data_IF_198220652997
#
_entry.id   IF_198220652997
#
_cell.length_a   1.000
_cell.length_b   1.000
_cell.length_c   1.000
_cell.angle_alpha   90.00
_cell.angle_beta   90.00
_cell.angle_gamma   90.00
#
_symmetry.space_group_name_H-M   'P 1'
#
loop_
_entity.id
_entity.type
_entity.pdbx_description
1 polymer ?
#
# COMPACT_ATOMS: atom_id res chain seq x y z
N UNK A 1 11.02 0.74 15.43
CA UNK A 1 10.52 -0.22 14.44
C UNK A 1 9.95 0.56 13.45
N UNK A 2 10.41 2.19 13.29
CA UNK A 2 9.83 2.80 12.14
C UNK A 2 10.90 3.32 11.13
N UNK A 3 12.88 3.06 11.46
CA UNK A 3 13.46 2.77 10.60
C UNK A 3 13.25 2.65 8.98
N UNK A 4 13.12 0.98 9.13
CA UNK A 4 12.73 -0.15 8.23
C UNK A 4 11.56 0.29 7.31
N UNK A 5 9.79 0.66 7.78
CA UNK A 5 9.24 1.49 6.72
C UNK A 5 9.40 2.73 6.12
N UNK A 6 9.91 3.51 6.70
CA UNK A 6 10.05 5.06 5.87
C UNK A 6 11.13 4.33 4.59
N UNK A 7 11.73 3.59 5.15
CA UNK A 7 13.33 2.66 4.33
C UNK A 7 12.23 2.44 2.79
N UNK A 8 11.01 1.45 3.24
CA UNK A 8 9.87 0.71 2.59
C UNK A 8 9.42 1.82 1.67
N UNK A 9 9.06 3.32 2.17
CA UNK A 9 8.42 4.46 1.19
C UNK A 9 9.31 4.80 0.55
N UNK A 10 10.34 5.13 0.64
CA UNK A 10 11.90 5.27 0.03
C UNK A 10 12.05 4.51 -1.24
N UNK A 11 12.09 3.20 -1.22
CA UNK A 11 12.40 2.51 -1.61
C UNK A 11 11.24 2.73 -2.88
N UNK A 12 9.98 2.41 -2.36
CA UNK A 12 8.50 2.58 -3.39
C UNK A 12 8.95 4.18 -3.95
N UNK A 13 9.63 4.97 -3.83
CA UNK A 13 9.49 6.42 -4.11
C UNK A 13 10.07 5.70 -5.19
N UNK A 14 11.80 5.27 -5.00
CA UNK A 14 12.50 5.51 -5.89
C UNK A 14 12.78 3.96 -7.12
N UNK A 15 11.63 3.03 -6.88
CA UNK A 15 11.32 2.18 -8.28
C UNK A 15 10.21 3.33 -8.82
N UNK A 16 9.65 3.42 -8.57
CA UNK A 16 8.63 4.67 -9.39
C UNK A 16 9.07 5.36 -10.29
N UNK A 17 9.96 6.51 -9.80
CA UNK A 17 11.27 7.32 -10.48
C UNK A 17 11.86 6.52 -11.28
N UNK A 18 12.37 5.31 -11.33
CA UNK A 18 12.73 4.64 -12.28
C UNK A 18 12.31 3.83 -13.39
N UNK A 19 10.89 3.76 -12.80
CA UNK A 19 10.16 3.54 -13.86
C UNK A 19 9.72 2.00 -13.66
N UNK A 20 10.18 1.19 -12.39
CA UNK A 20 10.25 -0.43 -11.99
C UNK A 20 8.61 -0.13 -11.45
N UNK A 21 7.79 1.06 -10.90
CA UNK A 21 6.39 0.88 -10.65
C UNK A 21 5.42 1.36 -11.45
N UNK A 22 4.41 1.02 -12.20
CA UNK A 22 3.78 1.59 -12.99
C UNK A 22 3.14 2.87 -11.71
N UNK A 23 1.99 3.94 -12.69
CA UNK A 23 1.40 4.91 -12.28
C UNK A 23 0.22 4.37 -11.50
N UNK A 24 0.35 2.61 -11.45
CA UNK A 24 -1.32 2.05 -10.98
C UNK A 24 -0.43 1.22 -9.87
N UNK A 25 0.97 0.35 -10.12
CA UNK A 25 1.19 -0.10 -8.83
C UNK A 25 1.81 0.61 -7.83
N UNK A 26 2.28 2.06 -8.05
CA UNK A 26 3.23 3.02 -7.06
C UNK A 26 1.75 2.87 -6.03
N UNK A 27 0.74 3.84 -6.14
CA UNK A 27 -0.51 4.09 -4.95
C UNK A 27 -1.02 2.56 -4.37
N UNK A 28 -0.52 1.70 -4.88
CA UNK A 28 -1.06 -0.18 -4.11
C UNK A 28 0.45 -0.18 -3.34
N UNK A 29 1.51 0.16 -3.82
CA UNK A 29 2.35 0.00 -2.91
C UNK A 29 2.88 1.09 -1.75
N UNK A 30 2.06 2.49 -2.04
CA UNK A 30 1.71 3.22 -1.04
C UNK A 30 0.77 2.75 0.30
N UNK A 31 -0.50 2.16 -0.16
CA UNK A 31 -1.21 2.03 0.44
C UNK A 31 -0.89 0.74 1.22
N UNK A 32 -0.31 -0.45 0.90
CA UNK A 32 1.08 -0.98 1.66
C UNK A 32 1.52 -0.92 3.11
N UNK A 33 2.59 0.35 2.32
CA UNK A 33 3.32 0.91 3.10
C UNK A 33 2.42 1.31 4.54
N UNK A 34 1.33 1.91 4.25
CA UNK A 34 0.23 2.94 5.26
C UNK A 34 -0.13 1.43 6.43
N UNK A 35 0.08 0.62 6.23
CA UNK A 35 -0.30 -0.54 7.22
C UNK A 35 0.50 0.09 8.56
N UNK A 36 1.52 0.22 8.16
CA UNK A 36 3.00 0.06 9.62
C UNK A 36 3.74 1.15 9.99
N UNK A 37 2.71 2.36 9.10
CA UNK A 37 3.31 4.25 9.96
C UNK A 37 1.78 4.66 10.30
N UNK A 38 2.38 5.51 11.10
CA UNK A 38 1.66 6.45 11.75
C UNK A 38 1.01 7.15 10.76
N UNK A 39 -0.25 7.20 10.41
CA UNK A 39 -0.98 8.19 9.13
C UNK A 39 -0.06 9.84 8.92
N UNK A 40 -0.13 10.32 10.43
CA UNK A 40 0.95 11.66 10.58
C UNK A 40 1.98 11.75 9.18
N UNK A 41 2.66 10.24 9.83
CA UNK A 41 3.91 10.47 9.36
C UNK A 41 4.18 9.78 8.09
N UNK A 42 3.20 9.28 7.63
CA UNK A 42 2.74 8.73 6.12
C UNK A 42 2.85 9.68 5.61
N UNK A 43 2.21 10.76 5.37
CA UNK A 43 1.32 11.99 5.04
C UNK A 43 2.35 13.30 4.47
N UNK A 44 3.04 13.26 5.56
CA UNK A 44 4.35 14.02 5.62
C UNK A 44 5.22 13.29 4.01
N UNK A 45 5.28 12.16 3.93
CA UNK A 45 6.54 11.33 2.88
C UNK A 45 5.91 10.89 1.38
N UNK A 46 4.51 11.49 1.40
CA UNK A 46 3.74 11.18 0.01
C UNK A 46 3.06 12.46 -0.57
N UNK A 47 3.89 12.05 -1.62
CA UNK A 47 3.36 13.45 -2.78
C UNK A 47 1.83 13.80 -2.57
N UNK A 48 1.26 15.04 -2.55
CA UNK A 48 -0.28 15.74 -2.14
C UNK A 48 -0.98 15.72 -3.84
N UNK A 49 -0.73 14.81 -4.64
CA UNK A 49 -0.76 14.45 -6.03
C UNK A 49 -1.56 13.20 -6.15
N UNK A 50 -1.11 12.10 -4.97
CA UNK A 50 -1.40 10.83 -4.86
C UNK A 50 -2.97 11.02 -3.72
N UNK A 51 -2.77 11.70 -2.97
CA UNK A 51 -3.67 11.69 -1.42
C UNK A 51 -4.97 11.36 -2.73
N UNK A 52 -5.62 11.98 -2.90
CA UNK A 52 -6.72 12.06 -3.94
C UNK A 52 -7.24 9.94 -4.26
N UNK A 53 -6.08 9.77 -5.01
CA UNK A 53 -6.08 8.48 -5.34
C UNK A 53 -5.61 7.45 -4.18
N UNK A 54 -5.08 7.63 -3.32
CA UNK A 54 -5.29 7.11 -1.96
C UNK A 54 -6.54 7.04 -0.82
N UNK A 55 -7.00 8.57 -1.05
CA UNK A 55 -8.31 8.06 -0.80
C UNK A 55 -9.72 7.66 -1.20
N UNK A 56 -9.60 7.54 -3.07
CA UNK A 56 -10.18 6.38 -3.44
C UNK A 56 -10.22 5.06 -3.10
N UNK A 57 -8.93 4.49 -3.03
CA UNK A 57 -8.86 2.85 -2.97
C UNK A 57 -8.77 2.84 -1.09
N UNK A 58 -8.96 3.66 -0.29
CA UNK A 58 -9.59 3.73 0.85
C UNK A 58 -10.90 3.52 1.48
N UNK A 59 -11.37 4.37 -0.01
CA UNK A 59 -12.91 4.02 0.70
C UNK A 59 -13.49 3.36 -0.41
N UNK A 60 -12.75 2.24 -1.10
CA UNK A 60 -13.16 1.43 -2.13
C UNK A 60 -12.80 -0.07 -1.16
N UNK A 61 -11.97 -0.21 0.31
CA UNK A 61 -11.61 -1.56 0.51
C UNK A 61 -12.65 -1.87 1.01
N UNK A 62 -12.36 -3.55 0.94
CA UNK A 62 -11.40 -4.33 0.25
C UNK A 62 -11.51 -4.36 -1.06
N UNK A 63 -9.79 -4.15 -1.27
CA UNK A 63 -9.15 -3.58 -3.54
C UNK A 63 -9.72 -5.35 -3.61
N UNK A 64 -10.04 -5.45 -4.90
CA UNK A 64 -10.01 -6.78 -6.22
C UNK A 64 -8.58 -7.35 -5.74
N UNK A 65 -8.65 -9.20 -5.43
CA UNK A 65 -7.69 -9.62 -5.48
C UNK A 65 -6.40 -9.10 -6.62
N UNK A 66 -6.84 -8.59 -8.02
CA UNK A 66 -6.46 -8.05 -8.97
C UNK A 66 -5.25 -7.01 -8.82
N UNK A 67 -5.94 -6.27 -7.74
CA UNK A 67 -4.85 -5.08 -6.94
C UNK A 67 -3.42 -5.29 -6.57
N UNK A 68 -3.65 -6.26 -6.05
CA UNK A 68 -2.23 -7.06 -5.63
C UNK A 68 -1.78 -8.08 -6.36
N UNK A 69 -2.10 -8.74 -7.29
CA UNK A 69 -1.61 -9.37 -8.40
C UNK A 69 -0.51 -8.92 -9.20
N UNK A 70 -0.56 -7.37 -9.57
CA UNK A 70 0.29 -7.08 -10.15
C UNK A 70 2.08 -7.03 -9.96
N UNK A 71 1.89 -7.04 -8.87
CA UNK A 71 3.30 -7.35 -7.91
C UNK A 71 3.83 -8.90 -8.35
N UNK A 72 3.18 -9.88 -8.33
CA UNK A 72 3.51 -11.00 -8.25
C UNK A 72 4.83 -11.28 -10.03
N UNK A 73 4.19 -10.85 -11.11
CA UNK A 73 4.98 -11.12 -12.09
C UNK A 73 6.56 -11.39 -12.52
N UNK A 74 6.90 -10.78 -11.40
CA UNK A 74 8.79 -10.58 -11.28
C UNK A 74 9.17 -11.98 -10.56
N UNK A 75 9.38 -13.24 -11.71
CA UNK A 75 10.19 -14.15 -11.22
C UNK A 75 10.38 -14.81 -9.22
N UNK A 76 9.83 -15.92 -9.65
CA UNK A 76 10.04 -16.81 -8.55
C UNK A 76 10.02 -18.46 -8.86
N UNK A 77 10.99 -19.24 -8.18
CA UNK A 77 10.91 -20.81 -9.38
C UNK A 77 10.44 -21.37 -8.44
N UNK A 78 9.18 -21.32 -7.63
CA UNK A 78 8.36 -21.77 -6.72
C UNK A 78 7.21 -21.71 -6.44
N UNK A 79 5.53 -21.99 -7.08
CA UNK A 79 4.42 -21.70 -6.53
C UNK A 79 3.86 -21.63 -5.42
N UNK A 80 4.65 -22.38 -4.34
CA UNK A 80 3.71 -22.50 -2.94
C UNK A 80 4.50 -20.56 -2.15
N UNK A 81 5.95 -20.40 -2.30
CA UNK A 81 6.79 -19.54 -1.78
C UNK A 81 5.81 -18.18 -2.73
N UNK A 82 5.18 -18.48 -3.57
CA UNK A 82 4.48 -17.31 -4.71
C UNK A 82 3.12 -16.85 -4.16
N UNK A 83 2.46 -17.88 -3.28
CA UNK A 83 0.88 -17.98 -2.73
C UNK A 83 1.57 -17.19 -1.38
N UNK A 84 1.96 -17.74 -0.17
CA UNK A 84 2.23 -17.33 0.41
C UNK A 84 2.76 -15.88 0.41
N UNK A 85 3.86 -15.36 0.03
CA UNK A 85 4.09 -14.01 -0.58
C UNK A 85 2.63 -13.07 -1.10
N UNK A 86 1.78 -13.94 -2.04
CA UNK A 86 0.97 -13.11 -2.57
C UNK A 86 -0.16 -12.68 -1.61
N UNK A 87 -0.32 -14.05 -0.24
CA UNK A 87 -0.95 -13.68 0.74
C UNK A 87 -0.39 -12.38 2.06
N UNK A 88 0.33 -12.47 1.84
CA UNK A 88 0.40 -11.68 2.93
C UNK A 88 0.85 -9.89 2.19
N UNK A 89 1.04 -10.01 0.80
CA UNK A 89 0.56 -8.74 0.08
C UNK A 89 -0.61 -8.06 0.52
N UNK A 90 -1.46 -9.09 0.22
CA UNK A 90 -3.41 -8.91 0.20
C UNK A 90 -3.19 -8.34 1.90
N UNK A 91 -2.87 -9.12 3.05
CA UNK A 91 -2.81 -8.60 4.50
C UNK A 91 -2.24 -7.16 4.68
N UNK A 92 -1.28 -6.81 3.72
CA UNK A 92 -0.60 -5.54 3.84
C UNK A 92 -1.17 -4.85 3.26
N UNK A 93 -1.87 -4.97 2.01
CA UNK A 93 -2.95 -3.89 1.04
C UNK A 93 -4.22 -3.44 2.39
N UNK A 94 -4.97 -4.31 2.41
CA UNK A 94 -5.91 -4.65 3.37
C UNK A 94 -5.88 -3.93 4.64
N UNK A 95 -4.78 -4.25 5.25
CA UNK A 95 -4.53 -3.08 6.76
C UNK A 95 -4.04 -1.73 6.42
N UNK A 96 -3.48 -1.40 4.84
CA UNK A 96 -3.17 -0.36 4.78
C UNK A 96 -4.49 0.34 4.06
N UNK A 97 -5.53 -0.38 3.71
CA UNK A 97 -6.62 0.65 2.88
C UNK A 97 -7.55 0.56 4.38
N UNK A 98 -7.34 0.12 5.55
CA UNK A 98 -8.22 0.22 6.75
C UNK A 98 -7.80 1.81 7.64
N UNK A 99 -5.94 1.21 7.88
CA UNK A 99 -5.69 2.29 8.19
C UNK A 99 -5.46 3.79 7.32
N UNK A 100 -5.71 3.78 6.29
CA UNK A 100 -5.91 5.17 5.17
C UNK A 100 -7.38 5.64 5.59
N UNK A 101 -8.20 4.72 5.67
CA UNK A 101 -9.97 5.12 5.82
C UNK A 101 -9.84 5.79 7.36
N UNK A 102 -9.41 5.52 8.10
CA UNK A 102 -9.56 5.23 9.61
C UNK A 102 -8.62 7.04 9.62
N UNK A 103 -7.82 7.02 9.15
CA UNK A 103 -7.24 8.71 8.73
C UNK A 103 -7.71 10.10 7.94
N UNK A 104 -7.86 9.14 6.71
CA UNK A 104 -8.66 10.20 6.01
C UNK A 104 -10.17 10.25 6.20
N UNK A 105 -11.33 9.43 6.87
CA UNK A 105 -12.74 9.08 6.75
C UNK A 105 -13.03 8.76 8.17
N UNK A 106 -12.31 9.79 9.89
CA UNK A 106 -12.56 9.19 11.06
C UNK A 106 -13.88 9.00 11.09
N UNK A 107 -14.91 9.86 10.99
CA UNK A 107 -16.44 9.63 11.18
C UNK A 107 -16.68 8.51 10.40
N UNK A 108 -16.43 7.45 9.63
CA UNK A 108 -16.85 6.80 8.91
C UNK A 108 -16.48 5.21 9.08
N UNK A 109 -15.74 5.13 10.21
CA UNK A 109 -15.48 3.64 11.14
C UNK A 109 -16.46 4.10 12.21
N UNK A 110 -17.06 3.11 12.87
CA UNK A 110 -18.32 3.23 14.37
C UNK A 110 -16.52 3.19 14.99
N UNK A 111 -16.77 3.76 15.78
CA UNK A 111 -16.09 3.51 17.11
C UNK A 111 -16.11 2.53 17.96
N UNK A 112 -15.36 1.56 18.06
CA UNK A 112 -15.15 0.75 19.01
C UNK A 112 -15.95 0.55 20.09
#
# INVERSE_FOLDING_TARGET
MSQSTLDRLNRAKRQYDRGMLSTHEYPIELVRCAATLEFAEFLKNVPSELIPKLQQLAAHAPARPEDVNHFAMGAFTSEELLEERNAKQREEYFAGCQRLRQGFFPDRDPKP
#
